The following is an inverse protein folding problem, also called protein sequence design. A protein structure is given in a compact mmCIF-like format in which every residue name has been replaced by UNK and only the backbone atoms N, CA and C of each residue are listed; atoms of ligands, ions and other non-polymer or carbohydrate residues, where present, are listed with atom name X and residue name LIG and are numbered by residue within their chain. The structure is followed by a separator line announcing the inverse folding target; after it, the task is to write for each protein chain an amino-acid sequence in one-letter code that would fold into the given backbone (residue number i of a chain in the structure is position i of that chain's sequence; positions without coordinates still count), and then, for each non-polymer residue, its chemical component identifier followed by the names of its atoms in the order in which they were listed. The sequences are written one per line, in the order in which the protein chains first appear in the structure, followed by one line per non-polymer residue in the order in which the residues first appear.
data_IF_174806217643
#
_entry.id   IF_174806217643
#
_cell.length_a   1.000
_cell.length_b   1.000
_cell.length_c   1.000
_cell.angle_alpha   90.00
_cell.angle_beta   90.00
_cell.angle_gamma   90.00
#
_symmetry.space_group_name_H-M   'P 1'
#
loop_
_entity.id
_entity.type
_entity.pdbx_description
1 polymer ?
#
# COMPACT_ATOMS: atom_id res chain seq x y z
N UNK A 1 32.59 4.75 -20.58
CA UNK A 1 32.82 5.89 -19.77
C UNK A 1 31.21 6.55 -20.66
N UNK A 2 30.39 7.06 -19.25
CA UNK A 2 29.25 7.63 -20.00
C UNK A 2 29.70 8.98 -20.19
N UNK A 3 29.92 10.21 -21.59
CA UNK A 3 30.39 11.00 -21.87
C UNK A 3 29.35 12.07 -20.94
N UNK A 4 30.17 12.49 -19.98
CA UNK A 4 29.54 14.04 -19.13
C UNK A 4 29.53 15.44 -20.22
N UNK A 5 28.60 15.83 -20.14
CA UNK A 5 28.32 17.28 -20.95
C UNK A 5 28.34 18.18 -20.31
N UNK A 6 29.25 19.13 -20.82
CA UNK A 6 29.46 20.73 -19.74
C UNK A 6 28.24 21.15 -19.48
N UNK A 7 27.60 21.92 -18.51
CA UNK A 7 26.41 22.43 -17.86
C UNK A 7 25.59 23.15 -19.05
N UNK A 8 26.48 24.29 -19.52
CA UNK A 8 25.81 25.05 -20.71
C UNK A 8 24.83 24.06 -21.65
N UNK A 9 25.69 22.60 -22.05
CA UNK A 9 25.62 21.85 -22.88
C UNK A 9 23.71 21.34 -22.36
N UNK A 10 23.85 20.98 -21.31
CA UNK A 10 23.13 20.31 -20.72
C UNK A 10 21.68 21.05 -20.33
N UNK A 11 21.95 22.60 -20.31
CA UNK A 11 20.99 23.62 -19.98
C UNK A 11 19.97 23.63 -21.86
N UNK A 12 21.08 24.46 -22.69
CA UNK A 12 20.75 24.11 -24.08
C UNK A 12 19.49 22.44 -24.37
N UNK A 13 20.14 21.68 -23.69
CA UNK A 13 19.68 20.65 -24.53
C UNK A 13 17.94 19.87 -23.78
N UNK A 14 18.24 20.95 -22.08
CA UNK A 14 16.76 20.94 -21.32
C UNK A 14 15.90 21.67 -21.87
N UNK A 15 16.23 23.39 -22.35
CA UNK A 15 15.25 23.79 -22.77
C UNK A 15 14.69 23.64 -24.52
N UNK A 16 15.88 22.92 -24.93
CA UNK A 16 15.01 22.24 -26.14
C UNK A 16 14.22 21.18 -25.94
N UNK A 17 14.08 20.46 -24.74
CA UNK A 17 13.48 19.03 -24.83
C UNK A 17 12.26 19.90 -23.67
N UNK A 18 11.99 20.87 -23.30
CA UNK A 18 11.02 21.60 -22.60
C UNK A 18 10.03 21.89 -23.69
N UNK A 19 10.74 22.26 -25.00
CA UNK A 19 10.04 23.33 -25.87
C UNK A 19 9.77 21.88 -26.57
N UNK A 20 10.18 20.60 -27.00
CA UNK A 20 9.93 19.73 -27.82
C UNK A 20 10.19 18.15 -27.52
N UNK A 21 9.59 17.52 -26.61
CA UNK A 21 10.01 16.13 -25.78
C UNK A 21 10.21 15.37 -27.33
N UNK A 22 9.78 15.73 -28.90
CA UNK A 22 10.45 14.97 -29.91
C UNK A 22 11.82 15.53 -30.56
N UNK A 23 12.68 14.98 -30.98
CA UNK A 23 14.04 15.36 -31.70
C UNK A 23 13.47 15.58 -33.02
N UNK A 24 12.99 17.09 -34.06
CA UNK A 24 12.92 17.16 -34.71
C UNK A 24 14.27 17.53 -36.08
N UNK A 25 14.18 17.62 -37.07
CA UNK A 25 15.27 17.30 -37.73
C UNK A 25 15.88 18.92 -37.51
N UNK A 26 15.63 19.70 -38.00
CA UNK A 26 15.71 21.25 -38.17
C UNK A 26 16.46 21.32 -36.38
N UNK A 27 15.40 21.08 -34.96
CA UNK A 27 15.85 21.41 -33.69
C UNK A 27 17.64 20.67 -33.61
N UNK A 28 17.48 19.59 -34.26
CA UNK A 28 18.53 18.91 -34.47
C UNK A 28 19.88 19.53 -34.61
N UNK A 29 19.83 20.24 -35.99
CA UNK A 29 20.79 21.09 -36.28
C UNK A 29 20.90 21.95 -35.77
N UNK A 30 20.04 22.87 -34.97
CA UNK A 30 19.82 24.29 -34.34
C UNK A 30 20.97 23.53 -33.00
N UNK A 31 20.60 22.57 -32.38
CA UNK A 31 21.33 22.01 -31.33
C UNK A 31 22.82 21.65 -31.84
N UNK A 32 23.21 21.01 -32.33
CA UNK A 32 24.25 20.95 -33.21
C UNK A 32 25.26 22.01 -32.95
N UNK A 33 24.53 23.04 -33.96
CA UNK A 33 24.89 24.26 -34.30
C UNK A 33 25.67 25.48 -32.34
N UNK A 34 24.56 25.30 -31.69
CA UNK A 34 24.72 26.21 -30.50
C UNK A 34 25.46 25.15 -29.25
N UNK A 35 25.18 23.69 -29.37
CA UNK A 35 25.95 22.98 -28.29
C UNK A 35 27.51 22.46 -28.66
N UNK A 36 28.22 22.64 -30.16
CA UNK A 36 28.99 21.95 -30.66
C UNK A 36 28.85 20.02 -30.83
N UNK A 37 27.63 19.95 -29.77
CA UNK A 37 27.51 18.00 -30.35
C UNK A 37 27.36 17.91 -31.67
N UNK A 38 27.74 16.38 -31.25
CA UNK A 38 27.49 15.53 -32.70
C UNK A 38 26.19 15.22 -32.43
N UNK A 39 25.41 14.50 -33.86
CA UNK A 39 24.06 14.71 -34.21
C UNK A 39 23.96 13.18 -33.33
N UNK A 40 24.77 12.24 -33.20
CA UNK A 40 24.13 11.11 -32.41
C UNK A 40 24.14 11.29 -30.89
N UNK A 41 24.96 12.21 -30.18
CA UNK A 41 24.76 12.74 -28.90
C UNK A 41 24.10 13.21 -28.34
N UNK A 42 23.20 14.31 -28.89
CA UNK A 42 21.91 15.25 -29.04
C UNK A 42 20.78 14.21 -29.16
N UNK A 43 20.83 13.01 -30.21
CA UNK A 43 19.83 11.85 -29.92
C UNK A 43 20.21 10.65 -28.96
N UNK A 44 21.27 10.63 -28.78
CA UNK A 44 21.14 9.83 -27.51
C UNK A 44 20.87 10.39 -26.08
N UNK A 45 21.03 11.50 -25.78
CA UNK A 45 20.63 12.06 -24.93
C UNK A 45 19.36 12.20 -24.57
N UNK A 46 18.51 13.06 -25.98
CA UNK A 46 16.71 12.86 -25.79
C UNK A 46 16.24 11.70 -25.81
N UNK A 47 17.12 10.77 -26.29
CA UNK A 47 16.48 9.15 -26.03
C UNK A 47 16.60 8.79 -24.62
N UNK A 48 17.83 8.79 -23.80
CA UNK A 48 18.23 8.56 -22.41
C UNK A 48 16.54 9.45 -21.55
N UNK A 49 16.85 10.78 -21.90
CA UNK A 49 16.07 11.96 -20.87
C UNK A 49 14.32 11.33 -20.68
N UNK A 50 13.81 10.99 -22.14
CA UNK A 50 12.64 10.27 -22.67
C UNK A 50 12.31 9.12 -21.51
N UNK A 51 13.59 8.10 -21.64
CA UNK A 51 14.00 6.69 -21.08
C UNK A 51 13.63 7.07 -19.29
N UNK A 52 14.18 8.22 -18.97
CA UNK A 52 14.27 8.38 -17.49
C UNK A 52 12.94 9.09 -17.37
N UNK A 53 12.43 9.80 -17.96
CA UNK A 53 11.04 10.41 -17.86
C UNK A 53 9.85 9.19 -17.45
N UNK A 54 10.00 8.01 -18.21
CA UNK A 54 8.84 7.46 -18.51
C UNK A 54 9.28 6.36 -16.92
N UNK A 55 10.64 6.11 -16.91
CA UNK A 55 11.03 5.39 -15.81
C UNK A 55 10.65 5.72 -13.94
N UNK A 56 11.08 7.43 -14.35
CA UNK A 56 9.85 8.31 -13.32
C UNK A 56 8.16 7.88 -13.21
N UNK A 57 7.66 8.52 -14.47
CA UNK A 57 6.34 8.60 -14.26
C UNK A 57 5.95 6.72 -13.76
N UNK A 58 6.08 6.10 -13.96
CA UNK A 58 6.30 4.49 -14.04
C UNK A 58 6.27 4.09 -12.03
N UNK A 59 7.50 4.89 -11.85
CA UNK A 59 7.97 4.43 -10.07
C UNK A 59 6.87 5.29 -9.76
N UNK A 60 6.67 6.40 -9.96
CA UNK A 60 5.14 7.13 -9.12
C UNK A 60 4.10 6.83 -9.23
N UNK A 61 3.57 6.76 -10.40
CA UNK A 61 2.71 5.22 -10.50
C UNK A 61 2.44 4.26 -9.59
N UNK A 62 3.78 3.31 -9.72
CA UNK A 62 3.67 2.27 -8.96
C UNK A 62 3.41 2.63 -7.68
N UNK A 63 4.39 3.73 -6.67
CA UNK A 63 4.57 4.31 -5.32
C UNK A 63 3.03 4.07 -5.15
N UNK A 64 2.21 4.85 -5.82
CA UNK A 64 0.53 5.62 -5.77
C UNK A 64 0.21 4.27 -5.31
N UNK A 65 0.02 2.90 -6.46
CA UNK A 65 -0.28 1.81 -6.54
C UNK A 65 -0.67 1.18 -5.23
N UNK A 66 1.03 0.93 -4.71
CA UNK A 66 1.28 0.44 -3.43
C UNK A 66 0.49 1.35 -2.52
N UNK A 67 0.19 2.36 -2.17
CA UNK A 67 0.17 2.67 -1.11
C UNK A 67 -1.56 2.92 -1.22
N UNK A 68 -2.02 2.72 -2.14
CA UNK A 68 -3.62 2.48 -2.04
C UNK A 68 -4.05 0.82 -1.87
N UNK A 69 -3.23 0.18 -2.15
CA UNK A 69 -3.04 -1.05 -1.84
C UNK A 69 -2.95 -1.25 -0.47
N UNK A 70 -2.27 -0.66 0.21
CA UNK A 70 -1.79 -0.54 1.68
C UNK A 70 -3.22 -0.24 2.48
N UNK A 71 -3.66 1.17 1.76
CA UNK A 71 -4.92 1.53 2.62
C UNK A 71 -5.81 0.80 2.25
N UNK A 72 -6.52 -0.04 1.24
CA UNK A 72 -7.20 -1.44 1.35
C UNK A 72 -7.05 -2.55 2.24
N UNK A 73 -5.62 -2.53 1.82
CA UNK A 73 -5.49 -3.97 3.27
C UNK A 73 -5.80 -3.97 4.69
N UNK A 74 -5.66 -2.41 4.81
CA UNK A 74 -5.92 -2.14 6.34
C UNK A 74 -7.10 -1.86 6.60
N UNK A 75 -8.27 -1.50 5.45
CA UNK A 75 -9.60 -1.52 5.65
C UNK A 75 -10.34 -2.71 5.61
N UNK A 76 -9.89 -3.68 5.03
CA UNK A 76 -10.23 -5.26 5.33
C UNK A 76 -9.75 -5.76 6.20
N UNK A 77 -8.77 -5.50 7.09
CA UNK A 77 -8.35 -5.68 8.24
C UNK A 77 -9.54 -5.10 9.07
N UNK A 78 -9.66 -3.88 9.57
CA UNK A 78 -11.37 -3.22 9.99
C UNK A 78 -12.47 -3.57 9.79
N UNK A 79 -12.54 -4.27 8.25
CA UNK A 79 -13.52 -4.30 8.07
C UNK A 79 -13.86 -5.94 8.75
N UNK A 80 -12.96 -6.67 8.67
CA UNK A 80 -12.71 -8.14 9.41
C UNK A 80 -13.02 -8.49 10.85
N UNK A 81 -12.11 -7.38 11.87
CA UNK A 81 -12.51 -7.27 12.87
C UNK A 81 -14.28 -6.99 13.22
N UNK A 82 -14.46 -6.29 12.57
CA UNK A 82 -16.12 -5.60 12.99
C UNK A 82 -16.92 -6.95 12.34
N UNK A 83 -16.50 -7.39 11.50
CA UNK A 83 -16.81 -9.08 10.97
C UNK A 83 -16.62 -9.74 12.18
N UNK A 84 -15.92 -10.16 12.73
CA UNK A 84 -15.96 -10.63 13.82
C UNK A 84 -16.12 -10.84 15.24
N UNK A 85 -16.31 -9.07 15.59
CA UNK A 85 -17.16 -8.93 16.60
C UNK A 85 -18.54 -8.59 16.13
N UNK A 86 -19.42 -8.47 15.29
CA UNK A 86 -20.64 -8.71 15.00
C UNK A 86 -21.39 -10.13 14.92
N UNK A 87 -20.39 -11.14 14.74
CA UNK A 87 -20.19 -12.69 14.82
C UNK A 87 -20.13 -12.97 16.12
N UNK A 88 -19.19 -12.66 17.16
CA UNK A 88 -19.12 -12.79 18.18
C UNK A 88 -20.75 -12.52 18.88
N UNK A 89 -21.30 -11.17 19.09
CA UNK A 89 -21.96 -10.43 19.54
C UNK A 89 -23.67 -11.51 19.34
N UNK A 90 -23.60 -11.89 17.48
CA UNK A 90 -24.53 -12.61 17.11
C UNK A 90 -24.84 -14.29 18.22
N UNK A 91 -23.33 -14.67 18.55
CA UNK A 91 -23.45 -16.00 19.02
C UNK A 91 -24.04 -15.83 20.75
N UNK A 92 -23.54 -14.88 21.33
CA UNK A 92 -24.10 -14.42 23.07
C UNK A 92 -25.84 -13.93 22.55
N UNK A 93 -25.84 -13.78 21.42
CA UNK A 93 -27.37 -13.62 21.68
C UNK A 93 -28.11 -15.18 21.45
N UNK A 94 -27.55 -15.69 20.43
CA UNK A 94 -28.60 -16.91 20.11
C UNK A 94 -28.20 -17.62 21.25
N UNK A 95 -26.77 -17.97 21.69
CA UNK A 95 -26.99 -18.46 23.19
C UNK A 95 -28.03 -18.23 24.24
N UNK A 96 -28.19 -16.75 24.51
CA UNK A 96 -29.27 -16.10 25.64
C UNK A 96 -30.21 -16.54 25.05
N UNK A 97 -31.39 -16.74 24.04
CA UNK A 97 -32.15 -16.95 23.16
C UNK A 97 -32.69 -18.41 23.83
N UNK A 98 -31.41 -19.28 23.24
CA UNK A 98 -31.44 -20.49 23.57
C UNK A 98 -31.51 -21.19 24.85
N UNK A 99 -30.80 -20.70 25.94
CA UNK A 99 -31.07 -20.76 27.74
C UNK A 99 -32.68 -20.40 27.71
N UNK A 100 -32.92 -19.30 27.43
CA UNK A 100 -34.11 -19.04 27.78
C UNK A 100 -35.15 -19.74 27.35
N UNK A 101 -35.11 -20.28 26.09
CA UNK A 101 -35.88 -20.89 25.29
C UNK A 101 -36.26 -22.61 26.51
N UNK A 102 -35.17 -23.11 26.67
CA UNK A 102 -34.49 -24.45 27.79
C UNK A 102 -35.57 -24.06 28.97
N UNK A 103 -35.00 -22.96 29.60
CA UNK A 103 -35.76 -22.29 30.86
C UNK A 103 -37.22 -21.90 30.89
N UNK A 104 -37.62 -21.57 29.97
CA UNK A 104 -39.00 -21.73 29.51
C UNK A 104 -39.76 -23.19 29.50
N UNK A 105 -38.85 -24.03 28.91
CA UNK A 105 -39.50 -25.61 28.36
C UNK A 105 -39.53 -26.26 29.96
N UNK A 106 -38.41 -25.55 30.54
CA UNK A 106 -38.20 -26.37 32.01
C UNK A 106 -38.35 -26.08 33.10
N UNK A 107 -39.47 -25.34 32.96
CA UNK A 107 -40.32 -24.63 33.87
C UNK A 107 -40.77 -25.16 35.00
N UNK A 108 -39.56 -25.95 36.14
CA UNK A 108 -39.87 -26.62 37.21
C UNK A 108 -38.49 -26.62 37.87
N UNK A 109 -37.09 -26.05 37.27
CA UNK A 109 -35.74 -25.94 38.07
C UNK A 109 -35.85 -24.66 38.82
N UNK A 110 -35.72 -24.08 39.62
CA UNK A 110 -35.66 -22.92 40.40
C UNK A 110 -34.32 -22.00 40.13
N UNK A 111 -34.67 -20.62 40.58
CA UNK A 111 -33.61 -19.34 40.32
C UNK A 111 -32.13 -19.50 40.86
N UNK A 112 -32.36 -20.59 40.91
CA UNK A 112 -30.64 -20.03 41.98
C UNK A 112 -29.65 -20.06 41.68
N UNK A 113 -29.26 -20.58 40.23
CA UNK A 113 -28.00 -20.64 39.51
C UNK A 113 -27.55 -19.43 38.70
N UNK A 114 -28.14 -18.41 38.93
CA UNK A 114 -27.64 -16.82 38.10
C UNK A 114 -26.31 -16.62 38.65
N UNK A 115 -26.03 -16.69 39.54
CA UNK A 115 -24.46 -15.93 39.85
C UNK A 115 -22.76 -16.75 39.10
N UNK A 116 -23.48 -17.71 38.65
CA UNK A 116 -22.07 -18.78 38.26
C UNK A 116 -21.98 -18.56 36.83
N UNK A 117 -22.77 -17.63 36.04
CA UNK A 117 -22.84 -17.90 34.52
C UNK A 117 -22.18 -16.67 34.04
N UNK A 118 -22.37 -15.47 35.02
CA UNK A 118 -21.86 -14.00 34.50
C UNK A 118 -20.29 -13.69 35.14
N UNK A 119 -19.61 -14.82 36.27
CA UNK A 119 -18.26 -14.76 36.44
C UNK A 119 -17.43 -15.80 35.36
N UNK A 120 -18.37 -16.73 34.78
CA UNK A 120 -17.57 -17.56 33.06
C UNK A 120 -17.87 -16.56 32.38
N UNK A 121 -18.40 -15.68 32.12
CA UNK A 121 -18.20 -14.87 31.02
C UNK A 121 -16.76 -14.03 31.34
N UNK A 122 -16.47 -13.11 32.28
CA UNK A 122 -15.59 -12.55 32.93
C UNK A 122 -14.44 -12.77 32.53
N UNK A 123 -14.34 -14.48 32.45
CA UNK A 123 -13.23 -15.07 33.13
C UNK A 123 -12.78 -14.97 30.93
N UNK A 124 -13.13 -14.84 30.56
CA UNK A 124 -13.10 -15.11 28.78
C UNK A 124 -12.26 -13.67 28.31
N UNK A 125 -12.41 -12.66 28.91
CA UNK A 125 -12.04 -11.33 28.32
C UNK A 125 -10.08 -11.12 28.29
N UNK A 126 -9.50 -12.33 28.94
CA UNK A 126 -8.15 -12.14 28.20
C UNK A 126 -7.64 -12.09 27.00
N UNK A 127 -7.27 -10.83 26.69
CA UNK A 127 -6.75 -10.19 25.39
C UNK A 127 -6.12 -11.53 24.60
N UNK A 128 -6.73 -11.68 23.48
CA UNK A 128 -5.06 -12.10 22.34
C UNK A 128 -5.06 -10.92 21.60
N UNK A 129 -4.18 -10.03 22.80
CA UNK A 129 -3.86 -8.60 21.82
C UNK A 129 -2.05 -8.75 22.86
N UNK A 130 -1.59 -9.59 21.79
CA UNK A 130 0.01 -9.65 22.03
C UNK A 130 0.66 -9.64 20.36
N UNK A 131 1.43 -8.57 20.24
CA UNK A 131 1.96 -8.27 18.93
C UNK A 131 3.07 -9.11 18.54
N UNK A 132 3.49 -10.22 18.76
CA UNK A 132 5.01 -10.84 18.86
C UNK A 132 5.65 -10.56 17.60
N UNK A 133 6.39 -9.78 17.73
CA UNK A 133 7.42 -8.78 16.94
C UNK A 133 8.04 -9.81 16.50
N UNK A 134 8.21 -10.76 15.50
CA UNK A 134 9.12 -11.56 14.91
C UNK A 134 9.81 -10.96 13.68
N UNK A 135 10.52 -9.94 13.88
CA UNK A 135 11.71 -9.91 12.85
C UNK A 135 12.45 -11.10 12.56
N UNK A 136 12.19 -11.49 11.12
CA UNK A 136 12.96 -12.28 10.32
C UNK A 136 14.18 -11.67 9.51
N UNK A 137 15.35 -11.25 10.46
CA UNK A 137 16.14 -11.00 9.54
C UNK A 137 16.57 -12.18 8.96
N UNK A 138 16.74 -11.97 6.79
CA UNK A 138 17.79 -13.05 6.28
C UNK A 138 18.82 -13.01 6.90
N UNK A 139 19.58 -14.42 6.72
CA UNK A 139 21.33 -14.44 6.41
C UNK A 139 21.81 -14.24 6.41
N UNK A 140 22.83 -14.24 7.47
CA UNK A 140 24.40 -14.30 7.56
C UNK A 140 24.78 -15.92 8.23
N UNK A 141 25.16 -16.84 6.68
CA UNK A 141 26.37 -17.23 7.07
C UNK A 141 27.15 -17.55 5.29
#
# INVERSE_FOLDING_TARGET
MAKRFEKYQIDLLEAGFEESEHLTKEKKIYLRRVTGLDMEQIASWFRRKRAWKRAKESRGELERIQNELQQNKNREAELEEENRHLKHWLTIIICGLIICFIMAIFKKVTFDDYGTILEYINFVDLDPCSPELTRLDPEAH
#
